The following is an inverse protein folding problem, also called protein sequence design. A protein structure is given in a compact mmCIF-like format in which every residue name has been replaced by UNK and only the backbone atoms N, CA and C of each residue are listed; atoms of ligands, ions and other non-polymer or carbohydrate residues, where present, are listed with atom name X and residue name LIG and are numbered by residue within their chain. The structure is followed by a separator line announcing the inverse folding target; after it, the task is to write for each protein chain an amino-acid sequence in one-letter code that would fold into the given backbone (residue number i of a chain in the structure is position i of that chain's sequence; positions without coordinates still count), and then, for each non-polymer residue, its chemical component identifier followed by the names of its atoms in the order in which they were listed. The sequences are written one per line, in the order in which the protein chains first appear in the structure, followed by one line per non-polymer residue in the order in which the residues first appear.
data_IF_811487550928
#
_entry.id   IF_811487550928
#
_cell.length_a   1.000
_cell.length_b   1.000
_cell.length_c   1.000
_cell.angle_alpha   90.00
_cell.angle_beta   90.00
_cell.angle_gamma   90.00
#
_symmetry.space_group_name_H-M   'P 1'
#
loop_
_entity.id
_entity.type
_entity.pdbx_description
1 polymer ?
#
# COMPACT_ATOMS: atom_id res chain seq x y z
N UNK A 1 -15.49 3.18 -13.76
CA UNK A 1 -15.81 2.60 -12.25
C UNK A 1 -14.19 1.43 -12.85
N UNK A 2 -13.43 1.39 -12.17
CA UNK A 2 -12.48 0.26 -12.32
C UNK A 2 -12.87 -0.62 -11.18
N UNK A 3 -13.78 -1.58 -10.75
CA UNK A 3 -14.58 -2.42 -9.49
C UNK A 3 -13.44 -3.95 -10.53
N UNK A 4 -12.76 -4.12 -9.44
CA UNK A 4 -12.26 -5.42 -8.99
C UNK A 4 -12.57 -5.72 -8.00
N UNK A 5 -12.91 -7.03 -7.44
CA UNK A 5 -12.62 -7.60 -5.76
C UNK A 5 -12.07 -8.29 -5.20
N UNK A 6 -11.19 -8.18 -4.51
CA UNK A 6 -10.17 -9.21 -4.34
C UNK A 6 -10.44 -10.23 -3.67
N UNK A 7 -10.16 -11.29 -4.10
CA UNK A 7 -10.70 -12.67 -3.35
C UNK A 7 -10.00 -12.95 -1.52
N UNK A 8 -11.36 -13.37 -1.00
CA UNK A 8 -11.50 -13.00 0.56
C UNK A 8 -10.17 -13.63 1.36
N UNK A 9 -9.74 -14.52 0.74
CA UNK A 9 -8.43 -14.87 1.26
C UNK A 9 -7.18 -14.04 0.99
N UNK A 10 -6.79 -13.37 0.00
CA UNK A 10 -6.07 -12.30 -0.45
C UNK A 10 -6.29 -10.69 0.30
N UNK A 11 -7.63 -10.69 0.62
CA UNK A 11 -8.26 -9.30 1.81
C UNK A 11 -7.34 -9.30 2.57
N UNK A 12 -7.34 -10.68 3.37
CA UNK A 12 -6.72 -10.69 4.53
C UNK A 12 -5.07 -9.86 4.57
N UNK A 13 -4.48 -10.85 3.58
CA UNK A 13 -3.10 -10.53 3.48
C UNK A 13 -2.58 -9.05 2.80
N UNK A 14 -3.18 -8.42 2.26
CA UNK A 14 -3.20 -7.07 1.93
C UNK A 14 -3.49 -5.77 2.93
N UNK A 15 -4.74 -6.70 3.53
CA UNK A 15 -4.97 -5.58 5.26
C UNK A 15 -3.56 -5.50 6.57
N UNK A 16 -3.49 -7.08 6.13
CA UNK A 16 -2.07 -6.77 7.39
C UNK A 16 -0.67 -6.26 6.48
N UNK A 17 -0.69 -6.40 5.45
CA UNK A 17 0.24 -5.60 4.61
C UNK A 17 0.45 -3.75 5.02
N UNK A 18 -0.92 -3.55 4.36
CA UNK A 18 -1.34 -2.10 4.62
C UNK A 18 -1.13 -1.89 6.36
N UNK A 19 -1.58 -2.51 7.32
CA UNK A 19 -1.53 -2.36 8.76
C UNK A 19 0.14 -2.18 9.11
N UNK A 20 1.19 -3.32 8.89
CA UNK A 20 2.05 -3.16 8.78
C UNK A 20 2.88 -2.65 8.59
N UNK A 21 2.79 -1.78 7.25
CA UNK A 21 3.53 -0.55 6.23
C UNK A 21 2.99 0.80 6.34
N UNK A 22 1.71 1.29 7.61
CA UNK A 22 0.92 2.48 7.95
C UNK A 22 2.14 3.33 7.48
N UNK A 23 2.90 3.91 8.10
CA UNK A 23 3.62 4.69 8.22
C UNK A 23 4.38 4.89 7.07
N UNK A 24 5.15 4.18 6.21
CA UNK A 24 5.52 4.29 5.12
C UNK A 24 4.57 4.51 4.26
N UNK A 25 3.66 4.20 3.65
CA UNK A 25 2.84 4.33 2.86
C UNK A 25 2.50 5.97 3.09
N UNK A 26 2.13 5.94 4.20
CA UNK A 26 1.85 7.91 4.49
C UNK A 26 2.93 8.71 4.25
N UNK A 27 4.08 8.09 4.37
CA UNK A 27 5.67 9.28 4.12
C UNK A 27 5.44 8.97 2.75
N UNK A 28 5.31 7.79 1.78
CA UNK A 28 5.29 7.98 0.72
C UNK A 28 4.36 8.93 -0.28
N UNK A 29 3.49 8.80 0.15
CA UNK A 29 1.88 9.80 0.53
C UNK A 29 2.47 11.23 0.19
N UNK A 30 3.02 11.56 1.40
CA UNK A 30 3.37 12.58 1.07
C UNK A 30 4.42 13.42 0.15
N UNK A 31 5.38 12.59 -0.13
CA UNK A 31 6.52 12.51 -1.04
C UNK A 31 5.72 12.58 -2.87
N UNK A 32 4.61 12.12 -3.05
CA UNK A 32 4.22 11.72 -3.93
C UNK A 32 3.55 12.75 -4.34
N UNK A 33 3.05 13.39 -3.25
CA UNK A 33 1.81 14.52 -3.30
C UNK A 33 2.76 15.99 -3.62
N UNK A 34 4.06 15.77 -3.23
CA UNK A 34 5.15 16.99 -3.14
C UNK A 34 5.44 17.43 -4.09
N UNK A 35 5.34 16.16 -5.42
CA UNK A 35 6.36 15.69 -6.35
C UNK A 35 8.01 15.37 -6.58
N UNK A 36 8.03 14.65 -5.36
CA UNK A 36 9.40 14.04 -4.72
C UNK A 36 9.38 12.40 -4.93
N UNK A 37 10.65 11.99 -5.38
CA UNK A 37 10.61 10.33 -5.20
C UNK A 37 10.26 9.94 -4.02
N UNK A 38 9.30 9.12 -4.34
CA UNK A 38 8.56 7.51 -3.32
C UNK A 38 10.02 6.46 -3.24
N UNK A 39 10.12 5.97 -1.83
CA UNK A 39 10.69 4.62 -1.66
C UNK A 39 10.33 3.51 -2.22
N UNK A 40 11.13 2.22 -1.97
CA UNK A 40 10.18 1.08 -2.31
C UNK A 40 9.95 0.42 -0.79
N UNK A 41 9.00 -0.03 -0.56
CA UNK A 41 8.36 -0.54 0.56
C UNK A 41 8.51 -1.89 0.73
N UNK A 42 8.45 -2.87 1.37
CA UNK A 42 8.74 -4.50 0.99
C UNK A 42 7.57 -5.01 0.71
N UNK A 43 7.31 -5.82 -0.37
CA UNK A 43 6.15 -6.60 -0.87
C UNK A 43 5.55 -7.82 -0.40
N UNK A 44 4.32 -7.91 -0.20
CA UNK A 44 3.89 -8.62 -0.24
C UNK A 44 4.54 -10.11 -0.78
N UNK A 45 4.80 -11.13 0.33
CA UNK A 45 5.38 -12.11 -0.53
C UNK A 45 4.47 -13.52 -0.45
#
# INVERSE_FOLDING_TARGET
MLGGELPRGKRKLVDAWIELHQDELMANWQLAISGQRVFSIEPLK
#
